data_IF_003446222480
#
_entry.id   IF_003446222480
#
_cell.length_a   1.000
_cell.length_b   1.000
_cell.length_c   1.000
_cell.angle_alpha   90.00
_cell.angle_beta   90.00
_cell.angle_gamma   90.00
#
_symmetry.space_group_name_H-M   'P 1'
#
loop_
_entity.id
_entity.type
_entity.pdbx_description
1 polymer ?
#
# COMPACT_ATOMS: atom_id res chain seq x y z
N UNK A 1 2.35 24.90 1.85
CA UNK A 1 2.51 23.93 0.86
C UNK A 1 1.08 25.02 -0.12
N UNK A 2 1.68 24.38 -1.86
CA UNK A 2 0.87 25.41 -3.04
C UNK A 2 -0.64 24.64 -2.85
N UNK A 3 -1.30 23.95 -2.34
CA UNK A 3 -2.48 23.17 -2.71
C UNK A 3 -2.71 23.25 -1.05
N UNK A 4 -2.79 23.36 0.25
CA UNK A 4 -2.66 22.89 1.38
C UNK A 4 -4.03 23.53 1.37
N UNK A 5 -4.42 24.99 1.06
CA UNK A 5 -5.54 25.60 1.40
C UNK A 5 -7.01 24.91 0.99
N UNK A 6 -6.57 25.18 -0.61
CA UNK A 6 -7.43 24.24 -1.33
C UNK A 6 -7.92 22.98 -0.73
N UNK A 7 -6.79 22.22 -0.57
CA UNK A 7 -7.00 20.74 0.67
C UNK A 7 -8.28 20.96 1.76
N UNK A 8 -7.69 22.03 2.52
CA UNK A 8 -8.30 21.93 3.48
C UNK A 8 -9.94 22.77 3.68
N UNK A 9 -10.25 23.25 2.53
CA UNK A 9 -11.23 23.66 2.33
C UNK A 9 -12.27 22.78 1.93
N UNK A 10 -11.89 21.85 0.65
CA UNK A 10 -12.29 20.72 0.08
C UNK A 10 -12.82 19.78 1.43
N UNK A 11 -11.80 19.69 2.42
CA UNK A 11 -11.62 18.86 3.39
C UNK A 11 -12.90 19.13 4.57
N UNK A 12 -13.00 20.54 4.65
CA UNK A 12 -14.31 21.38 5.37
C UNK A 12 -15.69 20.94 4.80
N UNK A 13 -15.68 20.91 3.50
CA UNK A 13 -17.13 20.42 2.56
C UNK A 13 -17.15 18.78 2.14
N UNK A 14 -16.51 18.10 2.18
CA UNK A 14 -16.57 16.85 1.49
C UNK A 14 -16.65 16.14 2.39
N UNK A 15 -16.76 14.75 2.82
CA UNK A 15 -16.29 13.81 3.57
C UNK A 15 -15.24 12.89 2.48
N UNK A 16 -14.68 13.02 3.47
CA UNK A 16 -13.06 11.61 3.66
C UNK A 16 -13.12 10.68 2.03
N UNK A 17 -14.33 9.90 2.33
CA UNK A 17 -14.71 8.67 1.53
C UNK A 17 -14.92 9.58 0.40
N UNK A 18 -15.66 10.95 0.35
CA UNK A 18 -15.83 11.32 -1.17
C UNK A 18 -14.56 11.81 -1.69
N UNK A 19 -13.57 12.23 -1.04
CA UNK A 19 -12.26 13.06 -1.29
C UNK A 19 -11.23 11.62 -2.11
N UNK A 20 -11.43 10.25 -1.36
CA UNK A 20 -10.89 9.25 -1.34
C UNK A 20 -11.54 8.05 -1.07
N UNK A 21 -12.29 7.82 -2.36
CA UNK A 21 -13.44 6.56 -2.24
C UNK A 21 -12.71 5.51 -2.21
N UNK A 22 -12.60 4.47 -1.71
CA UNK A 22 -11.95 3.31 -1.25
C UNK A 22 -12.24 2.91 -2.84
N UNK A 23 -11.01 1.82 -3.47
CA UNK A 23 -10.87 1.40 -3.96
C UNK A 23 -10.87 -0.61 -3.92
N UNK A 24 -11.53 -0.67 -3.48
CA UNK A 24 -11.17 -2.31 -3.00
C UNK A 24 -12.43 -3.12 -4.39
N UNK A 25 -13.34 -2.76 -4.86
CA UNK A 25 -14.49 -3.32 -5.82
C UNK A 25 -13.39 -3.68 -7.15
N UNK A 26 -12.30 -2.67 -7.08
CA UNK A 26 -11.90 -2.82 -8.57
C UNK A 26 -10.39 -3.15 -8.62
N UNK A 27 -9.88 -4.04 -7.50
CA UNK A 27 -8.53 -4.82 -7.38
C UNK A 27 -8.37 -6.21 -8.21
N UNK A 28 -9.29 -6.69 -8.27
CA UNK A 28 -9.97 -7.93 -8.99
C UNK A 28 -9.83 -7.10 -10.52
N UNK A 29 -9.56 -6.59 -11.34
CA UNK A 29 -9.08 -5.80 -12.62
C UNK A 29 -7.62 -5.81 -12.41
N UNK A 30 -6.89 -6.21 -11.66
CA UNK A 30 -5.60 -5.75 -11.52
C UNK A 30 -5.28 -7.93 -12.04
N UNK A 31 -4.66 -7.60 -13.83
CA UNK A 31 -4.77 -9.13 -13.92
C UNK A 31 -3.18 -9.93 -13.85
N UNK A 32 -2.65 -9.11 -13.62
CA UNK A 32 -0.51 -9.01 -13.48
C UNK A 32 -0.86 -9.51 -11.85
N UNK A 33 0.72 -10.79 -11.64
CA UNK A 33 0.84 -11.22 -10.53
C UNK A 33 0.99 -9.67 -9.59
N UNK A 34 0.90 -9.74 -8.44
CA UNK A 34 1.23 -8.59 -7.64
C UNK A 34 1.88 -9.23 -5.99
N UNK A 35 3.26 -8.48 -6.06
CA UNK A 35 3.70 -8.28 -4.85
C UNK A 35 3.64 -7.59 -4.29
N UNK A 36 2.84 -7.62 -3.19
CA UNK A 36 2.65 -6.35 -1.62
C UNK A 36 3.77 -6.71 -0.43
N UNK A 37 4.50 -5.75 -0.48
CA UNK A 37 5.80 -5.33 0.48
C UNK A 37 5.81 -4.54 1.81
N UNK A 38 4.93 -4.92 2.76
CA UNK A 38 5.21 -4.27 3.78
C UNK A 38 5.92 -3.87 4.61
N UNK A 39 6.52 -2.98 5.73
CA UNK A 39 7.17 -3.29 7.01
C UNK A 39 6.03 -3.43 8.07
N UNK A 40 6.93 -4.64 9.39
CA UNK A 40 6.28 -5.04 9.71
C UNK A 40 5.83 -4.28 11.40
N UNK A 41 6.50 -3.16 11.34
CA UNK A 41 6.09 -1.88 12.11
C UNK A 41 5.58 -1.03 11.23
N UNK A 42 4.98 -1.23 10.28
CA UNK A 42 4.47 0.04 9.36
C UNK A 42 3.13 0.61 10.13
N UNK A 43 2.88 2.05 10.20
CA UNK A 43 1.68 2.48 10.36
C UNK A 43 0.90 3.13 9.46
N UNK A 44 1.32 2.97 8.49
CA UNK A 44 0.64 3.56 7.19
C UNK A 44 0.08 2.57 6.50
N UNK A 45 0.85 1.24 6.23
CA UNK A 45 -0.09 0.32 6.00
C UNK A 45 -0.38 -0.89 6.77
N UNK A 46 -1.67 -0.81 7.26
CA UNK A 46 -1.68 -2.22 8.57
C UNK A 46 -1.92 -2.96 8.61
N UNK A 47 -1.31 -4.31 9.05
CA UNK A 47 -1.74 -5.75 8.62
C UNK A 47 -2.95 -6.07 8.15
N UNK A 48 -4.14 -5.74 8.24
CA UNK A 48 -5.79 -6.03 8.48
C UNK A 48 -5.79 -5.23 6.79
N UNK A 49 -5.23 -4.00 6.05
CA UNK A 49 -5.52 -3.35 5.19
C UNK A 49 -4.32 -4.05 4.28
N UNK A 50 -3.35 -4.46 4.49
CA UNK A 50 -2.42 -5.20 3.73
C UNK A 50 -3.16 -6.45 3.02
N UNK A 51 -3.60 -7.32 4.32
CA UNK A 51 -4.33 -8.31 4.09
C UNK A 51 -5.53 -8.28 3.16
N UNK A 52 -6.86 -7.44 3.40
CA UNK A 52 -7.89 -7.22 2.79
C UNK A 52 -7.65 -6.38 1.21
N UNK A 53 -6.53 -5.85 1.04
CA UNK A 53 -5.85 -5.75 -0.55
C UNK A 53 -5.36 -6.87 -0.82
N UNK A 54 -4.53 -7.63 -0.55
CA UNK A 54 -4.76 -9.12 -0.76
C UNK A 54 -5.50 -9.85 -1.02
N UNK A 55 -6.32 -10.04 -0.52
CA UNK A 55 -7.99 -10.89 -0.39
C UNK A 55 -8.09 -10.33 -2.03
N UNK A 56 -8.12 -9.07 -2.50
CA UNK A 56 -9.37 -8.35 -3.44
C UNK A 56 -8.57 -8.43 -5.16
N UNK A 57 -7.03 -8.93 -4.59
CA UNK A 57 -6.61 -9.07 -5.62
C UNK A 57 -6.21 -10.81 -6.52
N UNK A 58 -6.44 -10.45 -7.45
CA UNK A 58 -6.70 -12.17 -8.04
C UNK A 58 -5.34 -13.46 -8.21
N UNK A 59 -4.16 -12.40 -8.09
CA UNK A 59 -3.02 -13.37 -7.83
C UNK A 59 -1.61 -12.41 -7.27
N UNK A 60 -1.98 -12.34 -5.80
CA UNK A 60 -0.66 -11.89 -5.06
C UNK A 60 -0.12 -12.53 -4.08
N UNK A 61 0.72 -12.33 -3.85
CA UNK A 61 1.84 -12.34 -2.29
C UNK A 61 2.09 -10.81 -1.69
N UNK A 62 1.90 -11.40 -0.36
CA UNK A 62 2.26 -10.36 0.56
C UNK A 62 2.98 -10.59 1.48
N UNK A 63 4.13 -9.93 1.84
CA UNK A 63 5.37 -10.16 2.71
C UNK A 63 5.73 -9.18 3.35
N UNK A 64 5.81 -9.57 4.73
CA UNK A 64 6.34 -8.39 5.59
C UNK A 64 7.87 -8.56 6.04
N UNK A 65 8.57 -7.56 5.97
CA UNK A 65 10.03 -7.13 6.60
C UNK A 65 9.78 -7.58 7.82
N UNK A 66 10.56 -7.84 9.00
CA UNK A 66 10.23 -7.60 10.35
C UNK A 66 11.28 -6.26 10.65
N UNK A 67 10.89 -5.94 11.34
CA UNK A 67 11.64 -4.74 12.10
C UNK A 67 11.91 -3.40 11.12
N UNK A 68 11.13 -3.45 10.29
CA UNK A 68 11.13 -2.32 9.34
C UNK A 68 9.79 -1.37 9.59
N UNK A 69 9.66 -0.15 9.49
CA UNK A 69 8.40 0.97 9.50
C UNK A 69 8.24 0.81 7.55
N UNK A 70 7.70 2.53 7.45
CA UNK A 70 6.68 2.59 6.30
C UNK A 70 7.73 2.52 5.23
N UNK A 71 9.23 2.14 5.38
CA UNK A 71 9.99 2.32 3.94
C UNK A 71 11.28 1.55 3.62
N UNK A 72 10.55 0.44 3.29
CA UNK A 72 11.51 -0.61 2.77
C UNK A 72 12.69 -0.30 2.55
N UNK A 73 12.04 0.43 1.31
CA UNK A 73 13.47 0.88 0.13
C UNK A 73 14.72 1.91 0.84
N UNK A 74 14.47 2.32 2.06
CA UNK A 74 14.87 2.84 2.82
C UNK A 74 15.87 2.18 3.80
N UNK A 75 14.77 1.78 4.50
CA UNK A 75 15.06 0.86 6.16
C UNK A 75 15.88 -0.23 5.70
N UNK A 76 15.40 -1.15 4.76
CA UNK A 76 15.61 -2.46 4.49
C UNK A 76 16.60 -3.00 2.88
N UNK A 77 17.18 -1.90 2.07
CA UNK A 77 17.04 -1.92 0.94
C UNK A 77 17.77 -3.08 -0.25
N UNK A 78 18.26 -4.21 1.04
CA UNK A 78 18.98 -5.82 0.81
C UNK A 78 17.52 -6.80 0.42
N UNK A 79 16.94 -6.86 1.45
CA UNK A 79 15.87 -7.49 1.80
C UNK A 79 14.47 -7.36 0.61
N UNK A 80 14.66 -6.17 0.41
CA UNK A 80 13.61 -5.50 -0.33
C UNK A 80 14.28 -5.83 -1.68
N UNK A 81 15.39 -5.79 -2.10
CA UNK A 81 15.76 -6.10 -3.63
C UNK A 81 16.06 -8.05 -4.11
N UNK A 82 16.03 -8.58 -2.55
CA UNK A 82 16.18 -9.91 -2.78
C UNK A 82 14.48 -10.15 -2.82
N UNK A 83 13.33 -9.67 -2.06
CA UNK A 83 12.31 -10.09 -2.66
C UNK A 83 11.58 -9.66 -4.07
N UNK A 84 12.54 -8.49 -4.15
CA UNK A 84 11.48 -7.96 -5.74
C UNK A 84 12.44 -8.76 -7.03
N UNK A 85 14.02 -9.19 -7.01
CA UNK A 85 14.08 -10.63 -7.80
C UNK A 85 14.06 -11.54 -7.95
N UNK A 86 13.34 -12.47 -6.57
CA UNK A 86 12.59 -13.63 -6.77
C UNK A 86 11.53 -13.18 -7.14
N UNK A 87 10.73 -12.60 -7.05
CA UNK A 87 9.40 -12.09 -7.48
C UNK A 87 9.03 -11.76 -9.51
N UNK A 88 10.32 -11.02 -9.94
CA UNK A 88 10.95 -11.02 -11.01
C UNK A 88 11.31 -11.74 -12.33
N UNK A 89 11.70 -12.71 -11.72
CA UNK A 89 12.87 -14.00 -11.95
C UNK A 89 11.64 -14.85 -12.91
#
# INVERSE_FOLDING_TARGET
WRFGERLRELQRRDSRETLFPAQWDVLDKIRSPVLIVRGGRSESLLPDIAERTRAGLADALLVEIPDCSHFPFLERPRELTVLLSGFLA
#
